data_IF_284713385655
#
_entry.id   IF_284713385655
#
_cell.length_a   1.000
_cell.length_b   1.000
_cell.length_c   1.000
_cell.angle_alpha   90.00
_cell.angle_beta   90.00
_cell.angle_gamma   90.00
#
_symmetry.space_group_name_H-M   'P 1'
#
loop_
_entity.id
_entity.type
_entity.pdbx_description
1 polymer ?
#
# COMPACT_ATOMS: atom_id res chain seq x y z
N UNK A 1 4.37 -61.37 -13.94
CA UNK A 1 5.58 -61.32 -14.34
C UNK A 1 6.64 -59.85 -13.55
N UNK A 2 7.62 -60.53 -12.79
CA UNK A 2 8.21 -59.64 -12.22
C UNK A 2 9.02 -59.08 -13.28
N UNK A 3 8.54 -57.80 -13.23
CA UNK A 3 9.66 -56.53 -13.79
C UNK A 3 11.35 -56.51 -13.64
N UNK A 4 12.06 -57.07 -14.04
CA UNK A 4 13.56 -56.81 -13.90
C UNK A 4 14.15 -55.14 -13.63
N UNK A 5 13.45 -54.50 -12.74
CA UNK A 5 14.04 -53.01 -12.62
C UNK A 5 15.89 -53.74 -12.62
N UNK A 6 15.77 -53.46 -14.12
CA UNK A 6 17.59 -53.81 -14.29
C UNK A 6 18.00 -51.97 -13.52
N UNK A 7 19.50 -52.61 -12.95
CA UNK A 7 20.40 -50.91 -12.61
C UNK A 7 20.20 -49.70 -12.93
N UNK A 8 20.15 -50.18 -14.65
CA UNK A 8 20.47 -49.01 -15.58
C UNK A 8 19.02 -48.38 -15.47
N UNK A 9 17.94 -49.30 -15.58
CA UNK A 9 16.30 -48.05 -15.30
C UNK A 9 15.82 -47.22 -14.23
N UNK A 10 16.91 -47.80 -13.38
CA UNK A 10 16.53 -47.12 -11.92
C UNK A 10 18.02 -46.12 -12.07
N UNK A 11 18.61 -46.52 -12.52
CA UNK A 11 20.09 -44.67 -12.51
C UNK A 11 19.34 -43.87 -13.61
N UNK A 12 18.87 -44.37 -14.59
CA UNK A 12 18.42 -43.71 -15.69
C UNK A 12 17.20 -42.54 -14.99
N UNK A 13 16.43 -43.57 -14.80
CA UNK A 13 14.92 -42.78 -14.07
C UNK A 13 15.65 -41.40 -13.08
N UNK A 14 16.23 -41.79 -11.90
CA UNK A 14 16.80 -41.05 -10.72
C UNK A 14 17.58 -39.62 -11.62
N UNK A 15 18.18 -40.11 -12.91
CA UNK A 15 19.03 -38.75 -13.61
C UNK A 15 17.73 -38.13 -14.22
N UNK A 16 16.59 -38.55 -14.89
CA UNK A 16 15.85 -38.09 -15.27
C UNK A 16 14.98 -36.85 -14.58
N UNK A 17 14.39 -37.34 -13.33
CA UNK A 17 13.69 -36.72 -12.01
C UNK A 17 14.54 -35.80 -11.43
N UNK A 18 16.02 -35.93 -11.35
CA UNK A 18 16.52 -34.70 -10.84
C UNK A 18 16.95 -33.59 -11.93
N UNK A 19 17.26 -33.98 -12.93
CA UNK A 19 17.02 -32.75 -14.17
C UNK A 19 15.25 -32.21 -14.33
N UNK A 20 14.79 -33.25 -14.36
CA UNK A 20 13.23 -32.18 -14.05
C UNK A 20 12.92 -30.84 -13.18
N UNK A 21 13.56 -31.90 -11.71
CA UNK A 21 13.50 -30.74 -10.42
C UNK A 21 14.61 -29.72 -11.27
N UNK A 22 15.98 -29.70 -11.66
CA UNK A 22 16.43 -28.45 -11.50
C UNK A 22 15.89 -27.57 -12.54
N UNK A 23 15.19 -27.91 -13.84
CA UNK A 23 14.49 -27.32 -14.83
C UNK A 23 13.26 -26.60 -14.66
N UNK A 24 12.59 -27.11 -13.75
CA UNK A 24 11.49 -26.57 -12.75
C UNK A 24 11.60 -25.69 -11.73
N UNK A 25 12.60 -25.88 -11.03
CA UNK A 25 13.49 -24.64 -10.33
C UNK A 25 13.61 -23.46 -11.24
N UNK A 26 14.84 -23.64 -12.03
CA UNK A 26 15.11 -23.11 -12.90
C UNK A 26 13.97 -22.11 -13.78
N UNK A 27 12.89 -22.75 -14.31
CA UNK A 27 11.48 -22.14 -14.31
C UNK A 27 11.19 -21.20 -13.44
N UNK A 28 11.07 -21.63 -12.88
CA UNK A 28 10.58 -20.63 -11.52
C UNK A 28 11.30 -19.25 -11.19
N UNK A 29 12.90 -19.53 -11.21
CA UNK A 29 13.49 -18.70 -10.89
C UNK A 29 13.92 -17.64 -11.72
N UNK A 30 13.26 -17.97 -13.41
CA UNK A 30 13.64 -16.94 -14.09
C UNK A 30 12.27 -16.22 -14.38
N UNK A 31 11.17 -17.36 -14.03
CA UNK A 31 9.95 -15.99 -14.53
C UNK A 31 9.46 -15.37 -12.94
N UNK A 32 10.46 -15.04 -12.09
CA UNK A 32 10.22 -14.00 -10.81
C UNK A 32 8.98 -14.95 -10.20
N UNK A 33 9.00 -16.20 -9.61
CA UNK A 33 8.62 -16.51 -8.83
C UNK A 33 9.23 -16.63 -7.40
N UNK A 34 8.80 -16.23 -6.24
CA UNK A 34 9.31 -16.27 -5.24
C UNK A 34 10.21 -17.80 -5.01
N UNK A 35 11.46 -17.68 -4.95
CA UNK A 35 12.01 -19.50 -4.67
C UNK A 35 11.78 -19.55 -3.14
N UNK A 36 10.21 -19.57 -2.59
CA UNK A 36 10.05 -20.21 -1.19
C UNK A 36 10.65 -21.63 -1.05
N UNK A 37 11.70 -21.50 0.45
CA UNK A 37 11.65 -22.84 1.24
C UNK A 37 10.72 -23.20 1.36
N UNK A 38 11.04 -24.45 1.86
CA UNK A 38 9.83 -25.13 2.30
C UNK A 38 9.29 -25.12 3.81
N UNK A 39 9.09 -23.72 3.91
CA UNK A 39 8.78 -22.99 5.29
C UNK A 39 7.95 -21.43 4.70
N UNK A 40 7.87 -21.16 3.10
CA UNK A 40 6.98 -20.25 3.04
C UNK A 40 7.83 -18.94 2.89
N UNK A 41 8.86 -19.09 2.97
CA UNK A 41 9.79 -17.66 3.22
C UNK A 41 10.66 -17.81 1.58
N UNK A 42 10.66 -16.58 0.52
CA UNK A 42 10.90 -16.47 -0.45
C UNK A 42 12.74 -16.55 0.32
N UNK A 43 13.57 -17.17 -0.40
CA UNK A 43 14.66 -17.42 -0.06
C UNK A 43 15.37 -15.45 -0.86
N UNK A 44 15.06 -15.01 -1.81
CA UNK A 44 15.66 -13.56 -2.34
C UNK A 44 15.52 -12.50 -1.44
N UNK A 45 15.95 -11.88 -0.52
CA UNK A 45 15.69 -10.45 -0.51
C UNK A 45 15.74 -8.94 -1.75
N UNK A 46 15.80 -9.56 -2.43
CA UNK A 46 15.62 -8.26 -3.39
C UNK A 46 14.34 -7.85 -3.79
N UNK A 47 13.71 -7.75 -3.13
CA UNK A 47 12.19 -6.98 -2.79
C UNK A 47 12.57 -6.10 -1.51
N UNK A 48 13.05 -6.18 -0.93
CA UNK A 48 13.25 -5.66 0.80
C UNK A 48 13.80 -4.27 1.02
N UNK A 49 14.75 -3.85 -0.17
CA UNK A 49 15.38 -2.82 -0.13
C UNK A 49 14.74 -2.02 -0.81
N UNK A 50 13.91 -2.34 -2.08
CA UNK A 50 13.01 -1.50 -3.02
C UNK A 50 11.51 -1.26 -2.63
N UNK A 51 11.01 -2.53 -1.84
CA UNK A 51 9.79 -2.44 -0.76
C UNK A 51 10.40 -1.38 0.37
N UNK A 52 11.32 -1.24 1.17
CA UNK A 52 11.31 -0.06 1.96
C UNK A 52 11.65 1.12 1.22
N UNK A 53 12.39 0.96 0.50
CA UNK A 53 12.28 2.69 -0.24
C UNK A 53 10.83 3.19 -0.34
N UNK A 54 10.00 2.33 -1.77
CA UNK A 54 9.03 2.43 -1.65
C UNK A 54 8.11 2.72 -0.30
N UNK A 55 8.31 1.90 0.36
CA UNK A 55 7.52 2.50 1.99
C UNK A 55 7.80 4.07 2.79
N UNK A 56 9.33 4.24 2.38
CA UNK A 56 9.71 5.49 2.99
C UNK A 56 9.23 6.55 1.77
N UNK A 57 8.91 6.57 0.65
CA UNK A 57 8.69 7.42 -0.23
C UNK A 57 6.98 7.61 -0.14
N UNK A 58 6.32 6.79 0.03
CA UNK A 58 4.98 6.64 0.82
C UNK A 58 4.52 7.41 2.09
N UNK A 59 5.37 6.80 2.57
CA UNK A 59 5.38 7.77 4.36
C UNK A 59 5.55 9.14 3.96
N UNK A 60 6.40 9.30 3.16
CA UNK A 60 6.66 11.23 3.23
C UNK A 60 5.96 11.56 2.31
N UNK A 61 4.55 11.02 1.20
CA UNK A 61 3.79 11.95 0.77
C UNK A 61 2.34 11.37 1.22
N UNK A 62 2.47 10.19 2.46
CA UNK A 62 1.33 10.75 3.53
C UNK A 62 1.78 11.73 4.40
N UNK A 63 2.73 12.28 4.78
CA UNK A 63 3.10 13.26 5.96
C UNK A 63 2.34 14.28 4.98
N UNK A 64 3.23 14.93 3.80
CA UNK A 64 2.85 15.97 3.04
C UNK A 64 1.02 16.00 2.55
N UNK A 65 0.25 15.83 2.36
CA UNK A 65 -1.04 15.40 2.24
C UNK A 65 -2.00 15.56 3.56
N UNK A 66 -1.05 15.01 4.09
CA UNK A 66 -2.04 15.87 5.89
C UNK A 66 -1.47 16.91 6.61
N UNK A 67 -0.24 17.11 6.02
CA UNK A 67 -0.15 18.76 6.41
C UNK A 67 -0.86 19.70 5.60
N UNK A 68 -1.30 19.20 4.19
CA UNK A 68 -2.28 19.93 2.81
C UNK A 68 -3.70 19.81 3.75
N UNK A 69 -4.16 18.80 4.16
CA UNK A 69 -5.42 19.00 4.76
C UNK A 69 -5.63 19.53 6.25
N UNK A 70 -4.97 19.48 6.41
CA UNK A 70 -4.50 20.45 8.22
C UNK A 70 -4.78 22.07 7.49
N UNK A 71 -3.71 22.29 6.93
CA UNK A 71 -4.19 23.46 6.58
C UNK A 71 -5.06 23.88 5.71
N UNK A 72 -5.85 23.23 5.04
CA UNK A 72 -7.35 23.06 4.47
C UNK A 72 -8.47 23.55 5.88
N UNK A 73 -8.37 22.44 6.74
CA UNK A 73 -9.26 22.24 7.54
C UNK A 73 -9.14 23.65 8.21
N UNK A 74 -7.95 24.11 8.98
CA UNK A 74 -7.61 25.56 9.02
C UNK A 74 -8.51 27.00 8.49
N UNK A 75 -8.12 26.92 7.34
CA UNK A 75 -9.18 27.89 6.77
C UNK A 75 -10.58 27.22 6.59
N UNK A 76 -11.06 26.08 6.41
CA UNK A 76 -12.22 26.16 6.55
C UNK A 76 -13.16 26.47 8.15
N UNK A 77 -12.35 26.31 8.75
CA UNK A 77 -12.76 26.52 10.17
C UNK A 77 -12.50 27.95 10.19
N UNK A 78 -11.93 28.94 9.91
CA UNK A 78 -12.00 30.50 9.22
C UNK A 78 -12.91 31.23 8.93
N UNK A 79 -13.70 29.93 7.82
CA UNK A 79 -14.86 30.37 6.56
C UNK A 79 -15.71 30.33 7.65
N UNK A 80 -15.98 29.47 8.49
CA UNK A 80 -16.88 28.94 9.41
C UNK A 80 -17.25 29.78 10.83
N UNK A 81 -16.14 30.20 10.89
CA UNK A 81 -16.37 31.78 12.03
C UNK A 81 -16.98 32.90 11.15
N UNK A 82 -15.90 33.19 10.27
CA UNK A 82 -16.95 34.36 9.40
C UNK A 82 -18.04 34.60 8.88
N UNK A 83 -18.74 32.58 8.35
CA UNK A 83 -20.08 32.85 8.07
C UNK A 83 -20.87 33.18 9.58
N UNK A 84 -20.51 32.34 10.66
CA UNK A 84 -21.58 32.23 12.04
C UNK A 84 -21.48 33.49 12.06
N UNK A 85 -20.30 34.16 12.58
CA UNK A 85 -20.25 35.27 13.37
C UNK A 85 -20.65 36.69 12.63
N UNK A 86 -20.43 36.83 11.16
CA UNK A 86 -21.27 37.93 10.54
C UNK A 86 -23.15 37.60 10.61
N UNK A 87 -23.14 36.34 10.25
CA UNK A 87 -24.85 36.15 10.63
C UNK A 87 -25.59 36.68 11.89
N UNK A 88 -24.97 36.50 12.88
CA UNK A 88 -25.45 36.95 14.37
C UNK A 88 -25.17 39.02 14.24
N UNK A 89 -24.02 38.86 13.96
CA UNK A 89 -23.67 40.98 13.83
C UNK A 89 -24.78 41.29 12.77
N UNK A 90 -25.09 41.13 11.49
CA UNK A 90 -25.78 41.64 10.83
C UNK A 90 -27.45 41.44 11.56
N UNK A 91 -28.03 40.25 12.24
CA UNK A 91 -29.16 40.50 12.31
C UNK A 91 -29.42 41.19 13.23
N UNK A 92 -28.52 41.43 14.42
CA UNK A 92 -28.21 42.42 15.49
C UNK A 92 -28.41 43.55 14.94
N UNK A 93 -27.45 43.92 13.59
CA UNK A 93 -27.59 45.71 13.40
C UNK A 93 -28.93 45.94 13.03
N UNK A 94 -29.44 44.87 12.24
CA UNK A 94 -31.04 45.09 11.51
C UNK A 94 -32.08 45.38 12.89
N UNK A 95 -31.73 44.79 13.74
CA UNK A 95 -32.68 44.94 14.64
C UNK A 95 -32.49 45.97 15.42
N UNK A 96 -31.51 46.58 15.65
CA UNK A 96 -31.35 48.19 16.20
C UNK A 96 -31.82 49.19 15.52
N UNK A 97 -31.46 49.07 14.12
CA UNK A 97 -32.31 50.06 13.14
C UNK A 97 -33.80 50.04 13.21
N UNK A 98 -34.41 48.57 13.51
CA UNK A 98 -35.52 48.49 13.27
C UNK A 98 -36.05 49.16 14.61
N UNK A 99 -35.64 48.90 15.97
CA UNK A 99 -36.17 49.46 16.97
C UNK A 99 -35.97 51.01 17.34
N UNK A 100 -35.17 51.12 16.32
CA UNK A 100 -34.61 52.82 16.30
C UNK A 100 -35.65 54.05 15.45
N UNK A 101 -36.32 53.27 14.40
CA UNK A 101 -37.39 53.65 13.60
C UNK A 101 -38.81 53.55 14.25
N UNK A 102 -39.44 52.51 15.13
CA UNK A 102 -40.03 52.53 15.89
C UNK A 102 -40.52 53.41 17.03
N UNK A 103 -39.26 54.39 17.41
CA UNK A 103 -39.40 55.36 18.89
C UNK A 103 -39.30 56.70 18.29
#
# INVERSE_FOLDING_TARGET
>A
MPFPLTETVVITGVIIMTIGWIVNNWIRAKNDYPLENSWGKSVYPRSDEEAKQRVALLTKENAELRAEIGSMKDRLGNVERIVTDSGYHLTNEIDKLRSKEVN
#
